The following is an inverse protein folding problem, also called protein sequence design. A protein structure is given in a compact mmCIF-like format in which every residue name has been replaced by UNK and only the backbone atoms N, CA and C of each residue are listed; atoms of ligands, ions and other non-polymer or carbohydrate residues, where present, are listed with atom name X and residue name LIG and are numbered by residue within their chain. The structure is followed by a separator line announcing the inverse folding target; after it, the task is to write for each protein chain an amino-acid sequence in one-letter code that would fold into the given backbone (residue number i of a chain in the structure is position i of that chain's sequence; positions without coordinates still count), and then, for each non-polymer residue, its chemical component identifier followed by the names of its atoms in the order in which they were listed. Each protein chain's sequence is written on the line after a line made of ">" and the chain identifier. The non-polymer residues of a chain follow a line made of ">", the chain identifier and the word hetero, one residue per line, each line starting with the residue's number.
data_IF_422310394767
#
_entry.id   IF_422310394767
#
_cell.length_a   1.000
_cell.length_b   1.000
_cell.length_c   1.000
_cell.angle_alpha   90.00
_cell.angle_beta   90.00
_cell.angle_gamma   90.00
#
_symmetry.space_group_name_H-M   'P 1'
#
loop_
_entity.id
_entity.type
_entity.pdbx_description
1 polymer ?
#
# COMPACT_ATOMS: atom_id res chain seq x y z
N UNK A 1 -40.16 6.98 26.55
CA UNK A 1 -39.01 6.17 27.25
C UNK A 1 -37.87 6.60 27.38
N UNK A 2 -37.08 6.71 28.30
CA UNK A 2 -35.91 7.38 28.76
C UNK A 2 -34.93 7.00 27.33
N UNK A 3 -34.22 7.84 26.90
CA UNK A 3 -33.37 7.78 25.89
C UNK A 3 -32.11 7.44 26.28
N UNK A 4 -31.51 6.27 25.90
CA UNK A 4 -29.99 5.69 26.76
C UNK A 4 -29.49 6.43 25.67
N UNK A 5 -28.66 7.09 25.81
CA UNK A 5 -27.61 7.52 25.31
C UNK A 5 -26.41 6.91 24.77
N UNK A 6 -26.21 7.10 23.09
CA UNK A 6 -25.64 6.19 22.17
C UNK A 6 -24.32 5.15 22.54
N UNK A 7 -23.59 5.85 23.57
CA UNK A 7 -22.53 5.66 23.88
C UNK A 7 -22.90 4.52 25.22
N UNK A 8 -23.85 4.49 26.13
CA UNK A 8 -24.31 3.88 27.35
C UNK A 8 -24.28 2.47 26.51
N UNK A 9 -25.57 2.28 25.22
CA UNK A 9 -25.70 1.16 24.18
C UNK A 9 -25.06 0.29 23.58
N UNK A 10 -23.76 1.33 22.84
CA UNK A 10 -22.64 0.57 22.27
C UNK A 10 -21.38 0.18 23.63
N UNK A 11 -21.59 0.50 24.67
CA UNK A 11 -21.10 0.48 25.45
C UNK A 11 -18.99 0.95 25.15
N UNK A 12 -19.13 1.85 23.91
CA UNK A 12 -18.04 2.38 23.71
C UNK A 12 -16.89 2.63 24.88
N UNK A 13 -15.60 2.66 24.45
CA UNK A 13 -14.65 3.06 25.58
C UNK A 13 -13.97 4.10 24.93
N UNK A 14 -13.36 5.19 25.74
CA UNK A 14 -12.75 6.86 25.47
C UNK A 14 -12.53 6.54 24.02
N UNK A 15 -11.52 5.67 23.70
CA UNK A 15 -10.57 5.64 22.69
C UNK A 15 -12.11 5.54 21.31
N UNK A 16 -12.35 4.37 21.65
CA UNK A 16 -13.67 4.61 20.31
C UNK A 16 -14.90 5.78 20.37
N UNK A 17 -15.09 6.18 21.50
CA UNK A 17 -16.22 7.48 21.54
C UNK A 17 -14.51 8.57 20.94
N UNK A 18 -13.59 8.81 20.95
CA UNK A 18 -12.87 9.94 20.17
C UNK A 18 -12.70 10.08 18.79
N UNK A 19 -12.39 8.05 18.44
CA UNK A 19 -12.51 7.93 17.33
C UNK A 19 -14.08 7.80 16.28
N UNK A 20 -15.26 7.86 16.91
CA UNK A 20 -16.38 8.51 16.45
C UNK A 20 -16.33 10.15 16.02
N UNK A 21 -16.14 10.61 17.38
CA UNK A 21 -16.17 12.62 17.43
C UNK A 21 -15.04 12.62 16.36
N UNK A 22 -14.11 12.21 15.89
CA UNK A 22 -13.17 12.60 14.86
C UNK A 22 -14.30 12.23 13.44
N UNK A 23 -14.62 10.73 13.43
CA UNK A 23 -15.25 10.83 12.18
C UNK A 23 -16.25 11.30 11.91
N UNK A 24 -17.25 11.63 13.23
CA UNK A 24 -18.35 12.68 12.31
C UNK A 24 -18.07 14.34 11.53
N UNK A 25 -16.37 14.79 11.93
CA UNK A 25 -15.80 15.99 11.24
C UNK A 25 -14.75 15.31 10.27
N UNK A 26 -14.39 14.09 10.12
CA UNK A 26 -13.75 14.10 8.90
C UNK A 26 -13.91 13.29 7.99
N UNK A 27 -14.09 12.91 6.80
CA UNK A 27 -14.46 12.02 5.61
C UNK A 27 -14.09 10.61 5.59
N UNK A 28 -12.29 10.44 6.07
CA UNK A 28 -11.79 9.35 5.83
C UNK A 28 -10.70 9.32 7.03
N UNK A 29 -11.70 8.49 7.88
CA UNK A 29 -10.85 8.06 9.04
C UNK A 29 -10.72 6.73 9.26
N UNK A 30 -9.21 6.82 9.53
CA UNK A 30 -8.37 5.43 10.06
C UNK A 30 -8.85 5.25 11.40
N UNK A 31 -9.43 4.52 11.70
CA UNK A 31 -8.70 4.08 13.81
C UNK A 31 -7.96 2.36 13.51
N UNK A 32 -6.73 2.88 13.82
CA UNK A 32 -5.74 2.11 13.76
C UNK A 32 -4.58 1.83 14.41
N UNK A 33 -3.58 1.10 14.48
CA UNK A 33 -2.32 0.79 15.46
C UNK A 33 -2.47 -0.79 15.86
N UNK A 34 -1.91 -0.92 16.95
CA UNK A 34 -1.84 -2.11 17.78
C UNK A 34 -3.01 -3.09 17.71
N UNK A 35 -3.04 -4.50 17.61
CA UNK A 35 -4.28 -5.80 18.14
C UNK A 35 -4.77 -5.47 18.93
N UNK A 36 -6.01 -5.58 19.25
CA UNK A 36 -7.23 -5.98 20.78
C UNK A 36 -7.59 -4.94 20.48
N UNK A 37 -7.34 -3.24 20.76
CA UNK A 37 -8.39 -2.34 20.93
C UNK A 37 -9.32 -1.76 20.61
N UNK A 38 -10.41 -3.27 19.77
CA UNK A 38 -11.72 -3.10 19.74
C UNK A 38 -11.99 -2.05 17.87
N UNK A 39 -11.30 -2.24 17.52
CA UNK A 39 -11.72 -1.75 16.02
C UNK A 39 -12.44 -1.92 14.95
N UNK A 40 -12.98 -2.97 14.52
CA UNK A 40 -14.06 -4.06 14.29
C UNK A 40 -14.98 -3.56 14.80
N UNK A 41 -15.15 -3.95 16.51
CA UNK A 41 -16.28 -3.66 17.23
C UNK A 41 -17.01 -1.53 16.62
N UNK A 42 -15.89 -0.99 16.62
CA UNK A 42 -16.05 0.38 16.44
C UNK A 42 -16.70 0.57 15.03
N UNK A 43 -16.24 -0.06 14.20
CA UNK A 43 -16.54 -0.05 12.74
C UNK A 43 -17.85 -0.58 12.88
N UNK A 44 -18.75 -1.66 13.05
CA UNK A 44 -19.54 -1.96 12.78
C UNK A 44 -20.97 -1.17 13.95
N UNK A 45 -20.77 -1.01 14.95
CA UNK A 45 -22.05 0.05 15.66
C UNK A 45 -21.26 1.93 15.60
N UNK A 46 -20.35 2.29 15.11
CA UNK A 46 -20.38 3.27 14.42
C UNK A 46 -21.45 3.45 13.11
N UNK A 47 -21.43 2.74 12.28
CA UNK A 47 -22.10 2.26 11.00
C UNK A 47 -23.47 2.35 11.36
N UNK A 48 -24.05 1.69 12.63
CA UNK A 48 -25.41 1.69 13.12
C UNK A 48 -25.86 2.84 13.50
N UNK A 49 -24.48 3.80 14.34
CA UNK A 49 -25.29 5.11 15.23
C UNK A 49 -25.40 5.75 14.09
N UNK A 50 -24.36 6.02 12.62
CA UNK A 50 -24.72 6.92 11.67
C UNK A 50 -26.34 6.70 11.18
N UNK A 51 -26.30 5.19 10.70
CA UNK A 51 -27.96 5.01 10.05
C UNK A 51 -29.09 5.59 11.31
N UNK A 52 -28.70 5.42 12.65
CA UNK A 52 -29.60 5.83 13.12
C UNK A 52 -29.41 7.45 13.44
N UNK A 53 -28.71 8.16 13.28
CA UNK A 53 -28.33 9.88 13.36
C UNK A 53 -29.37 10.07 12.04
N UNK A 54 -28.96 9.89 10.94
CA UNK A 54 -29.76 9.50 9.43
C UNK A 54 -31.30 10.23 9.64
N UNK A 55 -31.78 8.98 10.43
CA UNK A 55 -32.85 8.74 10.67
C UNK A 55 -33.11 9.80 11.43
N UNK A 56 -32.67 10.17 12.53
CA UNK A 56 -33.36 11.29 13.16
C UNK A 56 -33.63 12.67 11.99
N UNK A 57 -32.58 12.67 11.27
CA UNK A 57 -32.77 13.71 10.64
C UNK A 57 -32.85 13.94 8.92
N UNK A 58 -34.68 13.07 9.23
CA UNK A 58 -35.33 12.47 8.34
C UNK A 58 -34.84 11.67 6.85
N UNK A 59 -33.77 10.89 6.97
CA UNK A 59 -33.07 10.46 6.22
C UNK A 59 -33.08 9.00 6.31
N UNK A 60 -34.01 8.50 5.60
CA UNK A 60 -34.32 6.88 5.42
C UNK A 60 -34.11 5.67 4.69
N UNK A 61 -33.91 4.85 4.71
CA UNK A 61 -33.64 3.72 3.67
C UNK A 61 -31.89 4.06 3.04
N UNK A 62 -30.92 4.07 4.03
CA UNK A 62 -30.11 4.66 3.51
C UNK A 62 -29.04 2.88 4.07
N UNK A 63 -28.13 2.88 2.89
CA UNK A 63 -27.20 2.19 2.91
C UNK A 63 -25.83 2.34 3.24
N UNK A 64 -25.22 1.67 4.15
CA UNK A 64 -24.33 1.56 4.59
C UNK A 64 -23.10 0.25 4.22
N UNK A 65 -22.44 0.54 3.52
CA UNK A 65 -21.07 -0.85 3.01
C UNK A 65 -19.90 -1.13 4.12
N UNK A 66 -20.37 -2.56 4.75
CA UNK A 66 -19.46 -2.53 5.75
C UNK A 66 -18.27 -3.96 4.86
N UNK A 67 -17.27 -3.89 4.59
CA UNK A 67 -16.42 -4.22 4.12
C UNK A 67 -15.26 -5.58 4.68
N UNK A 68 -14.56 -6.56 4.47
CA UNK A 68 -13.91 -7.70 5.22
C UNK A 68 -13.01 -7.80 3.67
N UNK A 69 -11.67 -8.76 3.54
CA UNK A 69 -10.79 -9.01 2.75
C UNK A 69 -11.56 -10.28 2.02
N UNK A 70 -11.82 -11.23 2.72
CA UNK A 70 -12.87 -12.41 1.85
C UNK A 70 -14.22 -12.35 2.54
N UNK A 71 -14.84 -13.40 2.56
CA UNK A 71 -16.12 -13.64 2.92
C UNK A 71 -15.89 -14.50 4.15
N UNK A 72 -15.09 -15.67 4.38
CA UNK A 72 -15.00 -16.01 5.44
C UNK A 72 -14.65 -15.28 6.14
N UNK A 73 -13.88 -13.69 6.39
CA UNK A 73 -13.46 -13.23 7.75
C UNK A 73 -14.75 -12.24 8.06
N UNK A 74 -15.53 -11.93 6.65
CA UNK A 74 -16.35 -11.59 6.69
C UNK A 74 -17.83 -12.05 7.76
N UNK A 75 -17.77 -13.42 7.32
CA UNK A 75 -18.58 -14.15 8.28
C UNK A 75 -18.07 -14.11 10.02
N UNK A 76 -16.86 -14.55 10.62
CA UNK A 76 -16.61 -14.55 11.95
C UNK A 76 -16.41 -13.31 12.28
N UNK A 77 -15.41 -12.45 11.82
CA UNK A 77 -15.41 -10.85 11.87
C UNK A 77 -16.78 -9.94 12.54
N UNK A 78 -17.70 -10.16 11.06
CA UNK A 78 -18.83 -9.19 11.50
C UNK A 78 -20.01 -9.52 11.74
N UNK A 79 -19.77 -10.74 10.86
CA UNK A 79 -21.85 -10.82 10.37
C UNK A 79 -21.77 -12.18 12.18
N UNK A 80 -21.70 -12.73 12.14
CA UNK A 80 -21.84 -13.76 13.99
C UNK A 80 -21.84 -12.13 15.10
N UNK A 81 -20.51 -11.25 15.20
CA UNK A 81 -20.69 -10.15 15.73
C UNK A 81 -21.61 -9.43 16.09
N UNK A 82 -22.07 -8.95 14.43
CA UNK A 82 -23.58 -7.62 14.62
C UNK A 82 -25.05 -8.84 15.34
N UNK A 83 -24.97 -10.06 14.84
CA UNK A 83 -26.09 -11.49 15.39
C UNK A 83 -26.19 -10.88 17.07
N UNK A 84 -24.53 -11.01 17.43
CA UNK A 84 -24.80 -11.39 18.79
C UNK A 84 -24.39 -10.01 19.97
N UNK A 85 -24.41 -9.24 18.75
CA UNK A 85 -24.13 -7.39 19.69
C UNK A 85 -25.30 -6.78 19.57
N UNK A 86 -25.87 -6.91 18.51
CA UNK A 86 -27.03 -5.25 17.99
C UNK A 86 -28.43 -6.03 18.76
N UNK A 87 -28.63 -5.08 19.37
CA UNK A 87 -30.05 -5.34 20.05
C UNK A 87 -31.12 -5.68 18.70
N UNK A 88 -31.99 -6.89 19.10
CA UNK A 88 -32.98 -7.61 17.88
C UNK A 88 -33.78 -6.31 17.73
N UNK A 89 -34.07 -5.68 18.80
CA UNK A 89 -35.33 -4.48 18.57
C UNK A 89 -34.71 -3.27 17.64
N UNK A 90 -33.69 -3.09 17.38
CA UNK A 90 -33.21 -2.38 16.18
C UNK A 90 -33.47 -2.47 14.85
N UNK A 91 -33.08 -4.26 14.30
CA UNK A 91 -33.21 -5.08 13.04
C UNK A 91 -32.87 -6.56 13.71
N UNK A 92 -32.86 -6.87 12.16
CA UNK A 92 -32.28 -8.12 11.47
C UNK A 92 -30.96 -8.52 11.05
N UNK A 93 -29.98 -9.07 11.03
CA UNK A 93 -29.27 -10.02 9.94
C UNK A 93 -30.62 -10.98 8.88
N UNK A 94 -30.03 -10.40 7.78
CA UNK A 94 -31.29 -10.93 6.49
C UNK A 94 -30.30 -11.06 5.60
N UNK A 95 -30.77 -12.25 4.32
CA UNK A 95 -30.30 -11.71 3.30
C UNK A 95 -31.77 -11.97 2.36
N UNK A 96 -31.24 -10.74 1.49
CA UNK A 96 -32.41 -10.13 0.53
C UNK A 96 -32.36 -10.37 -0.92
N UNK A 97 -32.91 -10.50 -1.73
CA UNK A 97 -32.79 -10.58 -3.32
C UNK A 97 -32.67 -9.37 -3.76
N UNK A 98 -33.05 -8.04 -2.87
CA UNK A 98 -32.34 -6.53 -2.98
C UNK A 98 -31.75 -5.91 -2.85
N UNK A 99 -31.10 -6.66 -1.75
CA UNK A 99 -29.54 -5.86 -1.00
C UNK A 99 -28.68 -7.00 -0.63
N UNK A 100 -29.09 -8.21 -0.68
CA UNK A 100 -28.24 -9.24 -0.39
C UNK A 100 -27.80 -8.80 0.78
N UNK A 101 -27.11 -10.25 1.46
CA UNK A 101 -26.70 -10.07 2.99
C UNK A 101 -26.42 -8.52 4.22
N UNK A 102 -27.16 -8.29 4.82
CA UNK A 102 -26.78 -6.86 5.55
C UNK A 102 -27.49 -6.99 6.77
N UNK A 103 -27.49 -5.84 7.85
CA UNK A 103 -27.88 -6.05 8.69
C UNK A 103 -29.15 -4.84 8.77
N UNK A 104 -30.72 -5.15 8.35
CA UNK A 104 -31.61 -4.58 8.21
C UNK A 104 -32.59 -3.78 9.80
N UNK A 105 -32.23 -2.54 9.75
CA UNK A 105 -32.74 -1.47 10.45
C UNK A 105 -34.70 -1.95 10.44
N UNK A 106 -35.15 -1.81 11.29
CA UNK A 106 -37.03 -2.27 10.97
C UNK A 106 -37.71 -0.76 10.82
N UNK A 107 -38.47 -0.14 10.42
CA UNK A 107 -38.98 0.70 9.58
C UNK A 107 -39.39 1.80 10.66
N UNK A 108 -39.65 1.48 11.75
CA UNK A 108 -39.55 2.56 12.78
C UNK A 108 -38.25 3.25 13.39
N UNK A 109 -37.24 2.71 12.73
CA UNK A 109 -35.72 3.14 12.62
C UNK A 109 -35.37 3.71 11.04
N UNK A 110 -36.43 4.06 10.56
CA UNK A 110 -35.75 4.27 9.06
C UNK A 110 -35.06 3.50 7.81
N UNK A 111 -35.70 1.72 7.72
CA UNK A 111 -35.42 0.84 7.52
C UNK A 111 -34.38 0.92 6.75
N UNK A 112 -33.35 1.64 7.37
CA UNK A 112 -31.58 1.17 6.50
C UNK A 112 -30.82 0.25 6.80
N UNK A 113 -29.76 -0.16 5.85
CA UNK A 113 -29.32 -1.20 6.13
C UNK A 113 -27.83 -1.04 5.93
N UNK A 114 -27.20 -2.20 7.13
CA UNK A 114 -25.81 -2.24 6.83
C UNK A 114 -25.79 -3.00 6.04
N UNK A 115 -24.60 -3.13 5.12
CA UNK A 115 -24.80 -4.21 3.79
C UNK A 115 -23.29 -4.43 3.81
N UNK A 116 -23.21 -6.37 3.89
CA UNK A 116 -22.33 -7.20 4.58
C UNK A 116 -21.83 -7.43 3.51
N UNK A 117 -20.19 -7.06 3.15
CA UNK A 117 -19.58 -7.36 1.30
C UNK A 117 -18.16 -7.58 1.98
N UNK A 118 -18.13 -8.28 1.17
CA UNK A 118 -16.11 -8.88 0.85
C UNK A 118 -15.62 -7.89 -0.45
N UNK A 119 -13.90 -8.13 -0.59
CA UNK A 119 -13.63 -7.27 -1.86
C UNK A 119 -12.58 -8.21 -2.73
N UNK A 120 -13.45 -9.54 -2.51
CA UNK A 120 -12.53 -10.77 -3.35
C UNK A 120 -13.09 -10.46 -4.72
N UNK A 121 -13.76 -9.76 -5.44
CA UNK A 121 -14.21 -8.88 -6.48
C UNK A 121 -14.78 -7.38 -6.29
N UNK A 122 -13.77 -6.53 -5.87
CA UNK A 122 -14.34 -5.23 -6.12
C UNK A 122 -15.11 -4.59 -7.46
N UNK A 123 -14.62 -4.82 -8.48
CA UNK A 123 -15.33 -4.42 -9.54
C UNK A 123 -16.81 -4.36 -9.46
N UNK A 124 -17.38 -5.38 -8.37
CA UNK A 124 -18.77 -5.45 -8.42
C UNK A 124 -19.51 -3.80 -8.03
N UNK A 125 -18.48 -3.40 -6.91
CA UNK A 125 -19.52 -2.52 -6.52
C UNK A 125 -19.23 -0.98 -7.31
N UNK A 126 -18.65 -0.96 -8.27
CA UNK A 126 -18.85 0.44 -8.81
C UNK A 126 -19.96 1.34 -9.47
N UNK A 127 -21.23 0.40 -9.35
CA UNK A 127 -22.44 1.22 -9.45
C UNK A 127 -23.31 1.14 -8.23
N UNK A 128 -22.37 0.86 -6.80
CA UNK A 128 -22.75 0.82 -5.93
C UNK A 128 -23.30 2.12 -5.03
N UNK A 129 -24.32 2.31 -4.53
CA UNK A 129 -24.44 4.09 -3.96
C UNK A 129 -24.06 3.43 -2.25
N UNK A 130 -23.66 4.24 -1.49
CA UNK A 130 -23.16 4.44 -0.09
C UNK A 130 -23.34 5.71 0.42
N UNK A 131 -24.37 5.72 1.78
CA UNK A 131 -24.24 7.00 2.81
C UNK A 131 -22.90 7.15 3.41
N UNK A 132 -22.05 5.74 3.82
CA UNK A 132 -20.35 5.77 4.60
C UNK A 132 -20.42 4.28 4.15
N UNK A 133 -18.67 4.01 3.96
CA UNK A 133 -18.43 2.90 3.67
C UNK A 133 -17.19 2.32 5.23
N UNK A 134 -17.24 1.35 5.88
CA UNK A 134 -16.67 0.94 6.72
C UNK A 134 -15.51 -0.27 6.52
N UNK A 135 -14.61 -0.25 6.59
CA UNK A 135 -13.48 -1.32 5.64
C UNK A 135 -12.62 -1.90 6.67
N UNK A 136 -12.87 -3.04 7.10
CA UNK A 136 -11.69 -3.93 7.97
C UNK A 136 -10.79 -4.54 7.94
N UNK A 137 -9.80 -4.39 8.74
CA UNK A 137 -8.24 -4.82 7.76
C UNK A 137 -8.31 -3.84 6.69
N UNK A 138 -7.84 -2.35 6.44
CA UNK A 138 -7.45 -2.03 5.63
C UNK A 138 -6.35 -2.02 4.38
N UNK A 139 -5.52 -2.28 5.80
CA UNK A 139 -3.95 -2.83 4.94
C UNK A 139 -4.15 -3.60 4.05
N UNK A 140 -4.72 -4.56 3.87
CA UNK A 140 -4.96 -5.92 3.63
C UNK A 140 -5.63 -5.11 2.13
N UNK A 141 -5.80 -4.27 1.73
CA UNK A 141 -6.96 -3.66 0.51
C UNK A 141 -5.66 -2.60 -0.12
N UNK A 142 -5.59 -3.51 -1.55
CA UNK A 142 -5.06 -2.30 -2.82
C UNK A 142 -5.60 -0.85 -2.63
N UNK A 143 -4.63 0.33 -3.04
CA UNK A 143 -4.85 1.68 -3.07
C UNK A 143 -6.08 1.65 -3.86
N UNK A 144 -5.88 1.16 -5.49
CA UNK A 144 -6.79 1.30 -6.60
C UNK A 144 -8.37 0.37 -5.78
N UNK A 145 -8.67 -0.59 -4.77
CA UNK A 145 -9.78 -0.49 -4.36
C UNK A 145 -10.09 0.26 -3.39
N UNK A 146 -9.64 0.59 -2.48
CA UNK A 146 -10.10 2.29 -2.24
C UNK A 146 -10.38 3.53 -3.25
N UNK A 147 -9.94 3.74 -4.05
CA UNK A 147 -10.07 4.77 -5.14
C UNK A 147 -11.72 4.35 -5.75
N UNK A 148 -11.89 2.94 -6.35
CA UNK A 148 -12.89 2.53 -6.35
C UNK A 148 -14.15 2.76 -5.26
N UNK A 149 -13.79 2.15 -4.33
CA UNK A 149 -14.60 2.28 -2.81
C UNK A 149 -14.90 3.65 -2.87
N UNK A 150 -14.09 4.80 -2.29
CA UNK A 150 -14.40 6.01 -2.73
C UNK A 150 -15.42 6.56 -3.61
N UNK A 151 -15.23 6.18 -5.15
CA UNK A 151 -16.03 6.66 -6.35
C UNK A 151 -17.83 6.39 -5.79
N UNK A 152 -17.50 5.01 -4.93
CA UNK A 152 -19.18 4.79 -4.72
C UNK A 152 -19.92 5.56 -3.15
N UNK A 153 -19.33 6.30 -2.56
CA UNK A 153 -19.19 7.32 -1.38
C UNK A 153 -20.66 8.78 -2.33
N UNK A 154 -21.87 8.11 -2.42
CA UNK A 154 -22.93 8.97 -2.44
C UNK A 154 -24.08 8.77 -2.07
N UNK A 155 -24.95 9.68 -1.47
CA UNK A 155 -26.17 8.91 -1.71
C UNK A 155 -27.18 10.21 -1.11
N UNK A 156 -27.98 10.30 -2.01
CA UNK A 156 -29.27 11.67 -1.89
C UNK A 156 -29.68 12.22 -0.81
N UNK A 157 -29.51 13.40 -0.35
CA UNK A 157 -29.90 14.14 0.92
C UNK A 157 -28.67 14.21 2.24
N UNK A 158 -27.60 12.86 1.84
CA UNK A 158 -26.85 12.79 2.95
C UNK A 158 -25.47 14.13 2.65
N UNK A 159 -25.57 15.15 3.47
CA UNK A 159 -24.30 15.95 3.07
C UNK A 159 -23.13 15.47 3.35
N UNK A 160 -22.61 14.50 4.05
CA UNK A 160 -21.18 14.32 4.28
C UNK A 160 -21.33 12.79 4.23
N UNK A 161 -20.96 12.13 2.96
CA UNK A 161 -20.45 10.79 3.22
C UNK A 161 -19.47 10.06 3.76
N UNK A 162 -19.26 9.21 4.41
CA UNK A 162 -17.99 8.78 5.15
C UNK A 162 -17.46 7.19 4.76
N UNK A 163 -16.03 7.56 5.08
CA UNK A 163 -14.85 6.73 5.33
C UNK A 163 -14.51 6.39 6.16
N UNK A 164 -14.48 4.78 6.78
CA UNK A 164 -14.46 4.32 7.92
C UNK A 164 -13.83 3.20 7.88
N UNK A 165 -12.14 3.54 8.44
CA UNK A 165 -11.56 1.87 8.25
C UNK A 165 -10.93 1.66 9.89
N UNK A 166 -10.67 -0.05 9.87
CA UNK A 166 -9.51 -0.23 10.87
C UNK A 166 -8.41 -0.89 10.41
N UNK A 167 -7.42 -1.05 11.07
CA UNK A 167 -6.70 -1.81 10.30
C UNK A 167 -5.23 -2.09 11.58
N UNK A 168 -4.28 -3.00 11.04
CA UNK A 168 -3.22 -3.06 11.94
C UNK A 168 -1.67 -2.39 11.05
N UNK A 169 -1.11 -2.26 11.38
CA UNK A 169 0.12 -1.49 10.37
C UNK A 169 0.98 -2.66 9.44
N UNK A 170 0.95 -4.01 9.93
CA UNK A 170 1.52 -5.33 9.49
C UNK A 170 1.00 -6.16 7.88
N UNK A 171 -0.14 -5.31 7.67
CA UNK A 171 -0.74 -5.76 6.46
C UNK A 171 0.01 -5.41 5.36
N UNK A 172 -0.01 -6.82 3.89
CA UNK A 172 0.93 -6.78 2.42
C UNK A 172 0.65 -4.72 1.76
N UNK A 173 -0.32 -3.93 2.11
CA UNK A 173 -0.59 -2.83 1.84
C UNK A 173 -0.31 -1.72 2.56
N UNK A 174 0.09 -1.55 3.60
CA UNK A 174 0.58 -1.01 4.69
C UNK A 174 0.95 0.54 3.97
N UNK A 175 1.73 0.55 3.04
CA UNK A 175 2.65 1.62 3.09
C UNK A 175 1.58 2.57 2.60
N UNK A 176 0.73 2.73 1.24
CA UNK A 176 -0.53 3.28 0.78
C UNK A 176 -1.23 3.55 1.91
N UNK A 177 -1.63 3.06 2.98
CA UNK A 177 -2.43 3.59 4.45
C UNK A 177 -1.71 4.80 4.94
N UNK A 178 -0.55 4.29 5.03
CA UNK A 178 0.66 5.18 6.18
C UNK A 178 0.81 6.12 5.35
N UNK A 179 0.94 6.32 4.39
CA UNK A 179 1.36 7.70 3.72
C UNK A 179 0.66 8.71 3.51
N UNK A 180 -1.19 8.09 3.18
CA UNK A 180 -2.15 9.13 3.20
C UNK A 180 -2.77 9.55 4.50
N UNK A 181 -2.75 8.73 5.61
CA UNK A 181 -3.12 9.08 7.10
C UNK A 181 -2.04 9.01 7.99
N UNK A 182 -0.85 8.63 7.86
CA UNK A 182 0.04 8.76 8.77
C UNK A 182 1.14 9.89 8.95
N UNK A 183 1.69 9.83 7.38
CA UNK A 183 2.93 10.75 7.39
C UNK A 183 2.24 11.88 6.40
N UNK A 184 0.85 11.98 5.87
CA UNK A 184 0.20 12.71 5.54
C UNK A 184 0.73 13.87 4.10
N UNK A 185 1.67 12.62 3.41
CA UNK A 185 1.88 12.54 2.27
C UNK A 185 1.36 12.79 1.02
N UNK A 186 0.92 13.69 0.16
CA UNK A 186 0.01 13.70 -0.80
C UNK A 186 0.39 13.49 -2.68
N UNK A 187 2.31 13.31 -1.83
CA UNK A 187 2.91 13.86 -3.30
C UNK A 187 2.82 11.96 -4.47
N UNK A 188 3.15 12.04 -5.33
CA UNK A 188 3.41 11.09 -6.19
C UNK A 188 2.15 10.61 -6.77
N UNK A 189 2.11 9.57 -8.33
CA UNK A 189 1.12 9.86 -9.05
C UNK A 189 -0.20 8.53 -8.40
N UNK A 190 -1.11 8.91 -8.32
CA UNK A 190 -2.55 8.47 -7.71
C UNK A 190 -2.48 9.12 -6.60
N UNK A 191 -1.96 10.20 -5.52
CA UNK A 191 -2.10 10.16 -4.42
C UNK A 191 -2.61 11.92 -4.56
N UNK A 192 -1.67 13.09 -5.81
CA UNK A 192 -1.57 13.87 -5.78
C UNK A 192 -3.14 14.55 -5.91
N UNK A 193 -4.07 13.89 -6.50
CA UNK A 193 -5.27 14.16 -7.02
C UNK A 193 -6.50 13.83 -5.49
N UNK A 194 -5.39 13.36 -4.46
CA UNK A 194 -6.12 13.58 -3.00
C UNK A 194 -5.67 14.56 -2.37
N UNK A 195 -4.94 15.41 -2.78
CA UNK A 195 -4.21 16.36 -2.44
C UNK A 195 -5.17 17.57 -2.12
N UNK A 196 -6.38 18.28 -2.26
CA UNK A 196 -7.41 18.80 -2.15
C UNK A 196 -8.26 18.09 -0.93
N UNK A 197 -7.99 16.97 -0.72
CA UNK A 197 -9.47 16.29 0.23
C UNK A 197 -8.22 16.03 1.48
N UNK A 198 -6.87 17.00 1.59
CA UNK A 198 -5.95 16.65 2.86
C UNK A 198 -6.70 16.61 4.33
N UNK A 199 -7.35 17.78 4.01
CA UNK A 199 -7.78 17.94 5.15
C UNK A 199 -8.91 17.44 6.03
N UNK A 200 -9.48 16.14 5.05
CA UNK A 200 -10.48 15.06 5.06
C UNK A 200 -9.77 13.86 5.71
N UNK A 201 -8.30 13.87 5.49
CA UNK A 201 -8.04 12.53 6.27
C UNK A 201 -7.73 12.60 7.45
N UNK A 202 -7.99 11.86 8.82
CA UNK A 202 -7.66 12.08 10.28
C UNK A 202 -7.19 10.65 10.12
N UNK A 203 -6.53 10.05 11.52
CA UNK A 203 -6.00 8.93 11.93
C UNK A 203 -6.32 9.15 13.44
N UNK A 204 -6.97 8.18 14.42
CA UNK A 204 -7.06 7.99 15.65
C UNK A 204 -5.85 6.66 15.75
N UNK A 205 -5.00 7.20 16.60
CA UNK A 205 -4.26 5.84 16.73
C UNK A 205 -4.72 5.06 18.49
N UNK A 206 -4.55 3.18 18.20
CA UNK A 206 -5.08 2.67 18.95
C UNK A 206 -3.78 1.96 19.21
N UNK A 207 -4.15 1.16 20.92
CA UNK A 207 -3.17 0.62 21.70
C UNK A 207 -4.20 -0.36 22.36
N UNK A 208 -3.27 -2.10 22.66
CA UNK A 208 -3.88 -2.88 23.19
C UNK A 208 -5.07 -2.23 25.02
N UNK A 209 -3.79 -1.59 25.36
CA UNK A 209 -3.91 -0.41 26.61
C UNK A 209 -5.79 0.14 26.46
N UNK A 210 -6.01 0.49 25.93
CA UNK A 210 -7.11 0.76 25.33
C UNK A 210 -8.56 0.20 25.74
N UNK A 211 -8.06 -1.20 25.26
CA UNK A 211 -8.88 -2.19 25.49
C UNK A 211 -9.45 -2.84 27.08
N UNK A 212 -9.96 -2.58 28.26
CA UNK A 212 -9.65 -3.25 29.54
C UNK A 212 -10.10 -4.16 29.62
N UNK A 213 -10.56 -5.33 28.57
CA UNK A 213 -11.32 -6.50 28.62
C UNK A 213 -10.38 -7.62 28.09
N UNK A 214 -9.11 -6.79 27.98
CA UNK A 214 -8.21 -7.86 26.93
C UNK A 214 -7.45 -9.09 28.33
N UNK A 215 -7.55 -10.12 28.32
CA UNK A 215 -7.21 -11.33 29.18
C UNK A 215 -5.49 -11.25 29.38
N UNK A 216 -5.14 -11.51 30.84
CA UNK A 216 -3.79 -11.90 30.84
C UNK A 216 -2.74 -12.33 30.31
N UNK A 217 -3.29 -13.75 29.34
CA UNK A 217 -2.47 -14.60 28.84
C UNK A 217 -2.50 -13.84 27.29
N UNK A 218 -3.84 -13.42 26.65
CA UNK A 218 -3.41 -12.53 25.40
C UNK A 218 -2.31 -11.04 25.53
N UNK A 219 -1.87 -10.59 26.48
CA UNK A 219 -1.17 -9.86 27.05
C UNK A 219 0.36 -10.61 27.18
N UNK A 220 0.46 -11.61 27.86
CA UNK A 220 1.13 -12.36 27.37
C UNK A 220 2.03 -12.97 26.05
N UNK A 221 0.82 -13.44 25.17
CA UNK A 221 1.24 -13.47 24.09
C UNK A 221 1.69 -12.66 22.98
N UNK A 222 1.19 -11.26 23.37
CA UNK A 222 1.77 -9.87 22.48
C UNK A 222 2.97 -9.70 23.06
N UNK A 223 2.92 -9.80 24.03
CA UNK A 223 4.89 -9.69 24.52
C UNK A 223 5.74 -10.67 23.84
N UNK A 224 5.16 -12.01 23.82
CA UNK A 224 6.30 -13.30 23.20
C UNK A 224 6.80 -13.15 21.81
N UNK A 225 5.37 -12.12 21.20
CA UNK A 225 5.58 -12.10 19.97
C UNK A 225 6.97 -11.98 19.93
N UNK A 226 7.76 -11.99 18.28
CA UNK A 226 9.02 -11.66 17.86
C UNK A 226 9.14 -9.81 17.81
N UNK A 227 10.37 -9.45 18.00
CA UNK A 227 10.33 -8.03 18.10
C UNK A 227 9.84 -7.20 17.36
N UNK A 228 9.71 -7.55 15.58
CA UNK A 228 9.18 -6.60 14.31
C UNK A 228 7.49 -7.20 14.84
N UNK A 229 6.89 -8.30 15.19
CA UNK A 229 5.51 -8.24 15.23
C UNK A 229 4.86 -8.03 16.85
N UNK A 230 5.76 -7.59 17.19
CA UNK A 230 5.57 -6.99 18.77
C UNK A 230 5.23 -5.55 18.94
N UNK A 231 6.41 -4.70 17.73
CA UNK A 231 6.08 -3.37 17.41
C UNK A 231 5.35 -3.42 16.44
N UNK A 232 4.46 -4.15 15.79
CA UNK A 232 3.68 -3.69 14.85
C UNK A 232 1.93 -3.91 15.85
N UNK A 233 2.10 -4.89 16.67
CA UNK A 233 1.11 -5.80 17.25
C UNK A 233 0.24 -4.92 18.76
N UNK A 234 1.79 -4.82 19.57
CA UNK A 234 1.17 -4.50 20.32
C UNK A 234 1.98 -2.86 20.44
N UNK A 235 2.82 -1.98 19.91
CA UNK A 235 3.20 -0.69 19.87
C UNK A 235 2.75 -0.29 19.22
N UNK A 236 2.01 -0.49 18.03
CA UNK A 236 0.90 -0.17 16.95
C UNK A 236 2.28 1.10 16.03
N UNK A 237 3.32 0.54 15.77
CA UNK A 237 4.27 1.23 15.09
C UNK A 237 3.98 0.74 13.72
N UNK A 238 3.85 1.75 12.34
CA UNK A 238 4.07 1.55 11.23
C UNK A 238 4.87 1.43 10.22
N UNK A 239 5.88 1.45 10.93
CA UNK A 239 7.40 1.08 10.92
C UNK A 239 7.86 0.10 10.76
N UNK A 240 7.04 -0.89 11.66
CA UNK A 240 7.64 -2.62 12.11
C UNK A 240 7.50 -3.33 10.52
N UNK A 241 8.69 -3.77 10.61
CA UNK A 241 8.83 -5.13 9.51
C UNK A 241 8.06 -5.92 9.63
N UNK A 242 7.59 -6.76 8.31
CA UNK A 242 6.97 -7.74 8.32
C UNK A 242 7.61 -9.24 8.57
N UNK A 243 7.51 -10.28 9.50
CA UNK A 243 8.25 -11.32 9.58
C UNK A 243 8.64 -12.56 8.76
N UNK A 244 7.65 -12.04 7.61
CA UNK A 244 7.83 -13.04 6.11
C UNK A 244 8.54 -12.40 5.04
N UNK A 245 9.14 -10.95 5.32
CA UNK A 245 9.79 -9.99 3.81
C UNK A 245 10.97 -10.96 3.44
N UNK A 246 11.46 -10.47 2.49
CA UNK A 246 12.75 -11.35 1.77
C UNK A 246 13.69 -10.94 2.01
N UNK A 247 14.09 -9.10 2.34
CA UNK A 247 14.78 -9.01 2.92
C UNK A 247 14.89 -7.87 4.25
N UNK A 248 14.77 -8.65 5.36
CA UNK A 248 14.12 -8.19 6.36
C UNK A 248 15.14 -7.33 6.84
N UNK A 249 16.48 -7.56 6.80
CA UNK A 249 17.25 -6.69 7.25
C UNK A 249 17.71 -5.52 6.86
N UNK A 250 17.17 -5.01 5.39
CA UNK A 250 16.97 -3.43 4.74
C UNK A 250 16.24 -2.55 6.10
N UNK A 251 16.92 -1.65 6.34
CA UNK A 251 16.30 -0.69 7.48
C UNK A 251 16.59 0.92 6.62
N UNK A 252 16.41 1.59 7.44
CA UNK A 252 16.49 3.40 7.52
C UNK A 252 18.43 3.06 7.45
N UNK A 253 19.04 2.63 7.61
CA UNK A 253 20.64 1.94 7.32
C UNK A 253 21.54 2.38 6.23
N UNK A 254 19.97 1.48 5.16
CA UNK A 254 19.99 1.55 3.91
C UNK A 254 19.62 2.80 2.82
N UNK A 255 18.76 3.87 3.48
CA UNK A 255 18.54 4.62 3.01
C UNK A 255 19.09 6.24 2.93
N UNK A 256 19.24 6.53 1.64
CA UNK A 256 20.30 8.06 1.68
C UNK A 256 19.72 8.88 0.95
N UNK A 257 19.78 10.28 1.51
CA UNK A 257 19.60 11.19 0.49
C UNK A 257 21.07 11.88 -0.83
N UNK A 258 21.35 10.95 -0.32
CA UNK A 258 22.97 11.58 -1.19
C UNK A 258 22.89 11.21 -3.20
N UNK A 259 22.97 12.43 -3.53
CA UNK A 259 23.05 12.59 -5.15
C UNK A 259 23.84 11.59 -5.62
N UNK A 260 23.64 11.20 -6.56
CA UNK A 260 24.41 10.52 -8.05
C UNK A 260 25.95 11.68 -8.01
N UNK A 261 26.67 11.23 -8.34
CA UNK A 261 28.54 11.69 -8.77
C UNK A 261 27.97 11.87 -10.30
N UNK A 262 27.08 12.35 -10.72
CA UNK A 262 26.88 12.76 -12.68
C UNK A 262 27.87 12.67 -13.07
N UNK A 263 29.38 13.16 -12.88
CA UNK A 263 30.36 13.16 -13.19
C UNK A 263 31.31 11.59 -13.82
N UNK A 264 30.57 10.77 -12.94
CA UNK A 264 31.26 9.70 -12.74
C UNK A 264 29.70 8.75 -14.16
N UNK A 265 29.99 7.72 -14.42
CA UNK A 265 29.54 6.26 -14.96
C UNK A 265 28.05 5.98 -14.18
N UNK A 266 27.27 5.76 -14.62
CA UNK A 266 26.15 5.43 -14.11
C UNK A 266 25.35 3.91 -14.82
N UNK A 267 24.67 2.87 -14.34
CA UNK A 267 24.14 1.67 -14.92
C UNK A 267 22.90 1.68 -14.67
N UNK A 268 21.74 1.09 -15.12
CA UNK A 268 20.27 0.66 -15.40
C UNK A 268 20.11 -0.77 -14.84
N UNK A 269 19.38 -1.22 -13.87
CA UNK A 269 18.36 -2.28 -14.08
C UNK A 269 17.29 -1.86 -14.72
N UNK A 270 16.49 -3.27 -15.12
CA UNK A 270 15.26 -3.13 -15.46
C UNK A 270 14.54 -4.62 -15.24
N UNK A 271 13.25 -4.67 -14.74
CA UNK A 271 12.06 -5.84 -15.30
C UNK A 271 11.72 -5.18 -16.06
N UNK A 272 10.80 -5.88 -16.93
CA UNK A 272 10.06 -6.06 -17.95
C UNK A 272 8.34 -6.22 -17.64
N UNK A 273 7.08 -5.36 -17.62
CA UNK A 273 6.22 -5.65 -17.53
C UNK A 273 5.33 -4.86 -18.67
N UNK A 274 4.09 -5.14 -18.63
CA UNK A 274 3.13 -4.25 -19.17
C UNK A 274 2.06 -4.20 -18.77
N UNK A 275 1.32 -4.62 -17.92
CA UNK A 275 0.18 -4.96 -17.01
C UNK A 275 0.98 -4.65 -15.99
N UNK A 276 1.75 -5.84 -15.37
CA UNK A 276 2.22 -5.77 -14.51
C UNK A 276 3.74 -4.69 -14.74
N UNK A 277 4.36 -3.76 -13.48
CA UNK A 277 5.07 -2.49 -13.95
C UNK A 277 6.46 -2.86 -14.25
N UNK A 278 6.43 -2.44 -15.51
CA UNK A 278 8.12 -2.06 -15.83
C UNK A 278 9.04 -1.01 -14.83
N UNK A 279 10.15 -1.81 -14.54
CA UNK A 279 10.86 -0.63 -13.65
C UNK A 279 12.49 -0.75 -13.94
N UNK A 280 12.59 0.88 -14.48
CA UNK A 280 13.54 0.88 -14.39
C UNK A 280 14.33 1.37 -13.10
N UNK A 281 15.44 1.01 -12.69
CA UNK A 281 16.14 1.59 -11.60
C UNK A 281 17.75 2.05 -11.97
N UNK A 282 18.19 3.20 -11.44
CA UNK A 282 19.30 4.10 -11.69
C UNK A 282 20.11 4.11 -10.75
N UNK A 283 21.29 3.49 -11.01
CA UNK A 283 22.27 2.96 -9.94
C UNK A 283 23.42 3.91 -10.77
N UNK A 284 24.27 3.80 -9.27
CA UNK A 284 25.86 4.19 -9.24
C UNK A 284 26.72 3.20 -8.71
N UNK A 285 27.63 2.90 -9.11
CA UNK A 285 28.68 2.15 -8.24
C UNK A 285 29.76 2.41 -7.76
N UNK A 286 30.55 2.38 -6.51
CA UNK A 286 32.11 2.70 -6.38
C UNK A 286 32.18 1.29 -5.79
N UNK A 287 33.60 1.26 -5.27
CA UNK A 287 34.68 0.41 -5.09
C UNK A 287 33.52 -0.12 -3.43
N UNK A 288 33.06 0.85 -2.67
CA UNK A 288 32.64 0.72 -1.57
C UNK A 288 31.04 0.47 -1.54
N UNK A 289 30.44 0.81 -2.41
CA UNK A 289 28.84 1.46 -2.43
C UNK A 289 28.18 0.73 -3.41
N UNK A 290 26.68 0.53 -3.69
CA UNK A 290 26.28 0.97 -4.87
C UNK A 290 24.59 1.87 -4.43
N UNK A 291 24.69 2.63 -4.87
CA UNK A 291 23.63 3.62 -4.46
C UNK A 291 22.95 3.09 -5.55
N UNK A 292 21.15 3.07 -5.76
CA UNK A 292 20.24 3.41 -6.28
C UNK A 292 19.45 4.69 -5.96
N UNK A 293 19.64 5.53 -7.17
CA UNK A 293 19.52 6.93 -7.15
C UNK A 293 17.99 7.62 -7.32
N UNK A 294 17.83 6.48 -8.16
CA UNK A 294 16.50 6.82 -8.70
C UNK A 294 15.38 5.74 -9.23
N UNK A 295 14.02 5.82 -9.59
CA UNK A 295 13.33 4.73 -10.53
C UNK A 295 12.58 4.90 -11.26
N UNK A 296 12.06 4.37 -11.79
CA UNK A 296 10.90 5.10 -12.98
C UNK A 296 9.98 3.45 -13.04
N UNK A 297 8.80 3.62 -13.06
CA UNK A 297 7.84 2.89 -12.54
C UNK A 297 6.60 3.19 -13.46
N UNK A 298 6.35 1.89 -13.99
CA UNK A 298 5.36 2.17 -15.20
C UNK A 298 3.99 1.20 -15.28
N UNK A 299 3.43 1.47 -16.31
CA UNK A 299 2.50 0.52 -16.41
C UNK A 299 2.00 1.18 -17.97
N UNK A 300 1.35 -0.30 -18.33
CA UNK A 300 0.55 0.39 -19.63
C UNK A 300 1.22 0.97 -20.78
N UNK A 301 2.53 0.92 -21.24
CA UNK A 301 3.71 2.34 -22.18
C UNK A 301 4.26 1.10 -22.27
N UNK A 302 4.38 1.50 -24.05
CA UNK A 302 4.68 0.85 -25.23
C UNK A 302 6.65 1.00 -24.33
N UNK A 303 6.94 -0.14 -25.34
CA UNK A 303 8.72 0.31 -25.00
C UNK A 303 9.50 1.25 -25.79
N UNK A 304 9.04 2.00 -26.83
CA UNK A 304 9.50 2.91 -27.00
C UNK A 304 8.95 4.24 -26.67
N UNK A 305 7.52 4.21 -25.92
CA UNK A 305 7.59 4.91 -24.77
C UNK A 305 8.72 5.37 -23.17
N UNK A 306 8.68 3.90 -22.70
CA UNK A 306 9.42 4.25 -21.92
C UNK A 306 10.61 4.28 -21.88
N UNK A 307 11.69 3.87 -23.05
CA UNK A 307 12.69 4.33 -23.59
C UNK A 307 12.64 6.22 -23.54
N UNK A 308 12.14 6.91 -24.15
CA UNK A 308 11.62 8.39 -24.69
C UNK A 308 12.01 8.55 -23.33
N UNK A 309 10.75 8.13 -21.93
CA UNK A 309 10.65 8.81 -20.60
C UNK A 309 11.93 8.41 -19.67
N UNK A 310 12.73 7.31 -20.23
CA UNK A 310 14.03 7.13 -19.52
C UNK A 310 14.84 8.24 -20.07
N UNK A 311 15.02 8.53 -21.29
CA UNK A 311 15.72 9.48 -22.11
C UNK A 311 15.33 11.21 -21.65
N UNK A 312 14.03 11.23 -21.42
CA UNK A 312 14.02 12.23 -20.43
C UNK A 312 14.19 12.91 -19.12
N UNK A 313 13.90 11.79 -18.12
CA UNK A 313 15.09 11.42 -17.09
C UNK A 313 16.36 11.84 -17.07
N UNK A 314 17.36 11.13 -18.19
CA UNK A 314 18.83 11.76 -18.16
C UNK A 314 18.96 13.27 -18.48
N UNK A 315 17.97 13.70 -19.33
CA UNK A 315 18.25 14.87 -19.82
C UNK A 315 17.52 15.97 -18.26
N UNK A 316 16.76 15.85 -18.03
CA UNK A 316 16.04 16.31 -16.22
C UNK A 316 17.27 16.44 -15.55
N UNK A 317 18.18 15.40 -14.98
CA UNK A 317 19.25 14.81 -14.31
C UNK A 317 19.97 16.09 -14.44
N UNK A 318 20.40 16.00 -15.69
CA UNK A 318 21.35 16.78 -16.03
C UNK A 318 20.87 18.55 -16.48
N UNK A 319 20.16 18.92 -16.12
CA UNK A 319 19.25 19.73 -16.61
C UNK A 319 18.87 20.61 -17.40
N UNK A 320 19.32 19.93 -18.39
CA UNK A 320 19.30 19.97 -20.26
C UNK A 320 17.37 20.18 -20.29
N UNK A 321 17.41 21.35 -21.00
CA UNK A 321 15.92 21.65 -21.21
C UNK A 321 15.45 20.80 -22.77
N UNK A 322 14.54 20.39 -22.44
CA UNK A 322 14.12 19.51 -24.18
C UNK A 322 13.88 20.44 -24.94
N UNK A 323 14.85 20.49 -26.98
CA UNK A 323 14.05 20.69 -27.37
C UNK A 323 12.46 20.97 -27.82
N UNK A 324 11.74 21.70 -28.79
CA UNK A 324 10.41 22.02 -29.32
C UNK A 324 9.55 20.70 -29.71
N UNK A 325 10.96 19.49 -30.94
CA UNK A 325 10.38 19.07 -31.43
C UNK A 325 10.75 17.53 -30.58
N UNK A 326 10.74 17.59 -29.34
CA UNK A 326 10.72 16.16 -28.61
C UNK A 326 10.16 14.83 -29.01
N UNK A 327 8.75 15.63 -28.84
CA UNK A 327 8.18 14.23 -29.28
C UNK A 327 8.26 13.45 -30.50
N UNK A 328 8.47 14.51 -31.71
CA UNK A 328 8.40 13.80 -33.02
C UNK A 328 9.29 13.57 -33.53
N UNK A 329 10.44 13.22 -32.71
CA UNK A 329 12.08 12.76 -33.11
C UNK A 329 12.04 10.94 -32.55
N UNK A 330 13.13 10.55 -33.09
CA UNK A 330 13.23 9.27 -32.49
C UNK A 330 14.44 8.69 -31.59
N UNK A 331 14.27 7.69 -30.73
CA UNK A 331 14.92 8.02 -29.55
C UNK A 331 16.86 7.43 -29.81
N UNK A 332 16.77 6.94 -31.09
CA UNK A 332 18.10 7.13 -31.72
C UNK A 332 18.71 8.65 -31.81
N UNK A 333 17.84 9.50 -31.86
CA UNK A 333 17.84 11.12 -32.43
C UNK A 333 18.15 11.55 -30.71
N UNK A 334 16.98 11.41 -30.03
CA UNK A 334 17.08 11.88 -28.75
C UNK A 334 18.40 11.27 -27.64
N UNK A 335 18.71 10.49 -27.76
CA UNK A 335 19.82 9.84 -27.21
C UNK A 335 21.36 10.15 -27.66
N UNK A 336 21.43 10.58 -28.44
CA UNK A 336 22.50 11.67 -29.49
C UNK A 336 22.53 13.40 -29.45
N UNK A 337 21.18 13.73 -29.36
CA UNK A 337 20.76 15.25 -28.60
C UNK A 337 21.29 15.36 -26.85
N UNK A 338 21.06 14.11 -26.09
CA UNK A 338 21.16 14.10 -24.80
C UNK A 338 22.85 14.43 -24.66
N UNK A 339 23.38 13.62 -25.62
CA UNK A 339 25.08 13.16 -25.43
C UNK A 339 25.49 14.21 -26.13
N UNK A 340 24.78 15.36 -26.97
CA UNK A 340 26.04 16.24 -27.58
C UNK A 340 25.52 17.17 -26.50
N UNK A 341 24.64 17.67 -25.72
CA UNK A 341 24.07 18.72 -24.68
C UNK A 341 25.21 18.26 -23.37
N UNK A 342 25.86 17.15 -23.32
CA UNK A 342 26.82 17.07 -22.13
C UNK A 342 26.44 16.05 -21.43
N UNK A 343 25.26 15.32 -21.81
CA UNK A 343 24.36 14.72 -20.21
C UNK A 343 24.93 12.74 -20.67
N UNK A 344 25.19 12.21 -19.77
CA UNK A 344 25.92 10.73 -19.82
C UNK A 344 24.49 10.23 -19.54
N UNK A 345 24.11 9.24 -20.74
CA UNK A 345 23.39 7.42 -20.72
C UNK A 345 23.99 6.88 -19.64
N UNK A 346 22.89 6.16 -19.55
CA UNK A 346 23.46 4.81 -18.64
C UNK A 346 24.35 3.83 -19.31
N UNK A 347 25.45 3.58 -18.77
CA UNK A 347 26.94 2.67 -19.87
C UNK A 347 26.20 1.43 -19.82
N UNK A 348 25.41 0.67 -19.23
CA UNK A 348 24.91 -0.67 -19.28
C UNK A 348 23.22 -1.05 -18.89
N UNK A 349 22.36 -1.50 -19.51
CA UNK A 349 21.15 -2.18 -18.41
C UNK A 349 21.54 -3.45 -18.57
N UNK A 350 20.99 -4.32 -17.10
CA UNK A 350 20.84 -5.28 -16.96
C UNK A 350 19.77 -5.73 -16.37
N UNK A 351 18.80 -6.56 -17.06
CA UNK A 351 17.44 -6.83 -16.38
C UNK A 351 16.79 -8.48 -17.38
N UNK A 352 15.72 -8.57 -16.72
CA UNK A 352 14.98 -9.85 -17.25
C UNK A 352 15.62 -10.12 -18.65
N UNK A 353 16.30 -11.39 -18.95
CA UNK A 353 16.55 -11.89 -19.57
C UNK A 353 15.37 -12.23 -21.30
N UNK A 354 14.32 -12.35 -20.55
CA UNK A 354 13.15 -12.54 -21.44
C UNK A 354 12.69 -11.26 -22.41
N UNK A 355 12.93 -10.17 -21.69
CA UNK A 355 12.76 -8.95 -22.27
C UNK A 355 13.67 -8.04 -23.51
N UNK A 356 13.53 -9.49 -24.25
CA UNK A 356 14.91 -9.17 -25.86
C UNK A 356 13.89 -7.74 -26.48
N UNK A 357 12.69 -7.62 -26.60
CA UNK A 357 12.29 -6.23 -27.23
C UNK A 357 12.73 -5.54 -26.61
N UNK A 358 12.48 -4.97 -25.30
CA UNK A 358 13.05 -3.86 -24.76
C UNK A 358 14.42 -3.61 -24.58
N UNK A 359 15.62 -4.50 -24.46
CA UNK A 359 16.79 -4.60 -24.76
C UNK A 359 17.16 -4.16 -25.88
N UNK A 360 16.29 -4.39 -27.20
CA UNK A 360 16.85 -4.03 -28.65
C UNK A 360 16.43 -2.44 -28.82
N UNK A 361 15.30 -1.89 -27.96
CA UNK A 361 15.35 -0.58 -27.73
C UNK A 361 16.26 0.38 -26.97
N UNK A 362 16.65 -0.27 -26.32
CA UNK A 362 17.79 0.22 -25.31
C UNK A 362 18.87 0.35 -26.07
N UNK A 363 19.40 -0.66 -26.99
CA UNK A 363 20.47 -0.62 -27.79
C UNK A 363 20.18 0.54 -28.97
N UNK A 364 19.43 0.48 -29.59
CA UNK A 364 18.50 1.28 -30.43
C UNK A 364 19.04 3.11 -30.21
N UNK A 365 18.47 3.29 -28.71
CA UNK A 365 18.82 4.39 -27.86
C UNK A 365 20.41 4.51 -27.54
N UNK A 366 21.83 4.05 -28.00
CA UNK A 366 22.88 3.60 -27.56
C UNK A 366 23.12 3.67 -26.65
N UNK A 367 22.27 2.61 -25.53
CA UNK A 367 22.11 1.88 -23.75
C UNK A 367 22.85 0.92 -24.73
N UNK A 368 23.87 0.24 -23.91
CA UNK A 368 23.69 -1.05 -24.39
C UNK A 368 23.08 -1.95 -23.17
N UNK A 369 23.03 -3.29 -23.81
CA UNK A 369 21.98 -4.34 -22.73
C UNK A 369 21.98 -5.31 -23.14
N UNK A 370 21.72 -6.02 -21.61
CA UNK A 370 22.22 -7.64 -21.58
C UNK A 370 20.77 -8.34 -20.54
N UNK A 371 20.88 -9.06 -20.99
CA UNK A 371 20.08 -10.21 -19.81
C UNK A 371 20.79 -10.02 -18.29
N UNK A 372 20.08 -10.68 -17.56
CA UNK A 372 21.01 -10.96 -15.96
C UNK A 372 20.28 -12.87 -15.80
N UNK A 373 20.82 -13.37 -14.88
CA UNK A 373 20.71 -14.37 -14.37
C UNK A 373 19.92 -14.62 -13.69
N UNK A 374 18.64 -15.33 -14.06
CA UNK A 374 17.44 -15.70 -13.12
C UNK A 374 17.88 -16.74 -11.88
N UNK A 375 19.31 -16.88 -11.01
CA UNK A 375 19.17 -17.79 -9.39
C UNK A 375 18.69 -16.70 -8.63
N UNK A 376 17.44 -17.35 -7.84
CA UNK A 376 16.54 -16.72 -7.08
C UNK A 376 16.78 -16.63 -6.08
N UNK A 377 17.23 -17.45 -5.32
CA UNK A 377 18.01 -17.75 -4.01
C UNK A 377 19.22 -17.42 -3.75
N UNK A 378 20.38 -17.67 -4.81
CA UNK A 378 21.31 -17.40 -4.72
C UNK A 378 21.81 -15.75 -4.74
N UNK A 379 20.70 -14.97 -5.74
CA UNK A 379 20.81 -13.53 -5.89
C UNK A 379 19.81 -12.97 -4.67
N UNK A 380 19.09 -13.80 -3.94
CA UNK A 380 18.48 -13.03 -2.51
C UNK A 380 20.02 -12.97 -1.77
N UNK A 381 20.35 -14.19 -1.62
CA UNK A 381 21.76 -14.44 -0.38
C UNK A 381 22.59 -13.47 -0.73
N UNK A 382 23.13 -13.04 -1.76
CA UNK A 382 23.75 -11.87 -2.52
C UNK A 382 23.43 -10.45 -1.96
N UNK A 383 21.72 -10.33 -2.21
CA UNK A 383 21.65 -9.12 -1.77
C UNK A 383 21.15 -8.84 -0.58
N UNK A 384 21.10 -9.88 0.55
CA UNK A 384 21.25 -9.45 1.75
C UNK A 384 22.44 -9.46 2.26
N UNK A 385 23.59 -9.91 1.49
CA UNK A 385 24.72 -9.46 1.93
C UNK A 385 25.52 -8.17 1.80
N UNK A 386 24.74 -7.71 0.95
CA UNK A 386 25.02 -5.68 0.63
C UNK A 386 24.07 -4.93 1.23
N UNK A 387 22.93 -5.71 1.90
CA UNK A 387 21.76 -4.95 2.48
C UNK A 387 22.67 -4.83 4.04
N UNK A 388 23.00 -6.22 4.46
CA UNK A 388 23.99 -6.40 5.70
C UNK A 388 24.63 -7.05 5.56
N UNK A 389 25.92 -7.14 5.50
CA UNK A 389 26.88 -8.50 5.86
C UNK A 389 27.10 -8.38 7.44
N UNK A 390 27.79 -9.52 7.48
CA UNK A 390 28.49 -10.26 8.78
C UNK A 390 29.14 -9.29 9.63
N UNK A 391 29.54 -8.30 9.08
CA UNK A 391 30.37 -6.89 9.78
C UNK A 391 29.84 -5.99 10.32
N UNK A 392 28.36 -5.73 10.12
CA UNK A 392 27.67 -4.83 9.90
C UNK A 392 27.63 -3.53 8.93
N UNK A 393 28.37 -4.01 7.83
CA UNK A 393 28.25 -2.98 6.99
C UNK A 393 27.91 -3.25 5.73
N UNK A 394 26.98 -1.84 5.20
CA UNK A 394 25.63 -1.89 4.35
C UNK A 394 26.67 -1.08 2.86
N UNK A 395 26.26 -1.99 2.09
CA UNK A 395 26.84 -1.65 0.91
C UNK A 395 25.81 -1.35 -0.36
N UNK A 396 24.47 -1.50 0.38
CA UNK A 396 23.40 -1.20 -0.28
C UNK A 396 22.68 0.13 -0.12
N UNK A 397 22.62 1.24 -0.80
CA UNK A 397 21.99 2.26 -0.49
C UNK A 397 21.28 2.81 -1.62
N UNK A 398 20.13 2.94 -0.86
CA UNK A 398 18.49 3.50 -1.76
C UNK A 398 18.71 4.80 -1.72
N UNK A 399 18.05 5.67 -2.24
CA UNK A 399 17.97 6.68 -2.40
C UNK A 399 16.35 7.21 -1.68
N UNK A 400 15.87 7.75 -0.59
CA UNK A 400 14.53 7.89 -0.29
C UNK A 400 13.45 8.56 -1.51
N UNK A 401 13.85 8.73 -2.59
CA UNK A 401 12.75 8.87 -3.56
C UNK A 401 12.36 7.65 -4.33
N UNK A 402 12.94 6.29 -4.08
CA UNK A 402 13.09 5.22 -4.46
C UNK A 402 12.14 4.73 -4.26
N UNK A 403 10.30 5.49 -3.75
CA UNK A 403 9.45 4.47 -3.07
C UNK A 403 9.19 3.39 -3.07
N UNK A 404 8.57 2.99 -4.51
CA UNK A 404 8.15 1.54 -4.62
C UNK A 404 9.02 0.64 -3.97
N UNK A 405 10.59 0.89 -5.00
CA UNK A 405 11.40 -0.19 -4.40
C UNK A 405 11.46 -0.33 -3.04
N UNK A 406 11.67 1.00 -2.45
CA UNK A 406 11.95 0.76 -0.97
C UNK A 406 10.85 -0.09 -0.26
N UNK A 407 9.48 -0.11 -0.76
CA UNK A 407 8.43 -0.48 -0.35
C UNK A 407 8.12 -1.95 -0.41
N UNK A 408 8.86 -2.58 -1.54
CA UNK A 408 8.80 -3.73 -1.95
C UNK A 408 9.92 -4.65 -0.93
N UNK A 409 11.55 -3.91 -1.10
CA UNK A 409 12.40 -4.43 -0.06
C UNK A 409 11.58 -4.48 1.75
N UNK A 410 11.35 -3.30 1.78
CA UNK A 410 10.40 -3.18 3.16
C UNK A 410 9.28 -4.53 3.46
N UNK A 411 8.19 -3.81 2.88
CA UNK A 411 6.83 -4.59 2.97
C UNK A 411 6.19 -5.89 2.04
N UNK A 412 6.64 -5.61 0.55
CA UNK A 412 5.56 -6.33 -0.55
C UNK A 412 6.11 -7.67 -0.52
N UNK A 413 7.49 -7.43 -0.88
CA UNK A 413 8.36 -9.17 -1.55
C UNK A 413 8.26 -9.54 -0.06
N UNK A 414 7.83 -11.00 -0.31
CA UNK A 414 7.80 -12.04 0.95
C UNK A 414 7.97 -13.36 0.25
N UNK A 415 7.89 -13.81 1.43
CA UNK A 415 7.98 -15.44 1.39
C UNK A 415 6.41 -15.62 1.56
N UNK A 416 5.87 -16.74 1.13
CA UNK A 416 4.51 -17.30 1.33
C UNK A 416 4.60 -17.93 3.33
N UNK A 417 3.31 -17.77 4.02
CA UNK A 417 3.63 -18.28 4.85
C UNK A 417 3.50 -19.70 5.43
N UNK A 418 4.43 -19.41 6.56
CA UNK A 418 5.29 -20.86 6.83
C UNK A 418 6.56 -21.36 6.04
N UNK A 419 6.66 -20.65 4.81
CA UNK A 419 7.82 -21.04 4.12
C UNK A 419 9.22 -20.66 4.67
N UNK A 420 10.15 -22.11 4.48
CA UNK A 420 11.76 -22.09 5.23
C UNK A 420 12.46 -21.14 4.27
N UNK A 421 12.76 -20.02 4.55
CA UNK A 421 13.18 -18.73 4.44
C UNK A 421 14.60 -19.05 2.77
N UNK A 422 15.12 -20.69 3.37
CA UNK A 422 16.82 -20.29 2.94
C UNK A 422 16.41 -21.47 1.78
N UNK A 423 14.93 -21.90 1.61
CA UNK A 423 14.96 -23.05 0.22
C UNK A 423 13.74 -23.30 -0.47
N UNK A 424 12.79 -22.20 0.37
CA UNK A 424 11.21 -22.05 -0.87
C UNK A 424 11.60 -20.37 -1.14
N UNK A 425 11.15 -20.94 -2.89
CA UNK A 425 10.72 -19.37 -3.41
C UNK A 425 10.08 -18.44 -2.71
N UNK A 426 10.05 -17.01 -2.65
CA UNK A 426 9.71 -15.68 -2.87
C UNK A 426 8.35 -16.08 -3.52
N UNK A 427 6.84 -15.19 -3.04
CA UNK A 427 5.70 -15.35 -3.55
C UNK A 427 5.83 -14.57 -5.26
N UNK A 428 5.80 -14.77 -6.60
CA UNK A 428 6.27 -14.18 -7.56
C UNK A 428 4.90 -13.08 -8.07
N UNK A 429 5.15 -12.09 -6.97
CA UNK A 429 4.20 -10.80 -6.80
C UNK A 429 4.94 -9.92 -6.25
N UNK A 430 4.58 -8.48 -6.54
CA UNK A 430 5.00 -7.07 -5.67
C UNK A 430 6.81 -7.61 -5.76
N UNK A 431 7.59 -7.27 -6.77
CA UNK A 431 8.99 -8.04 -6.53
C UNK A 431 9.94 -7.45 -7.60
N UNK A 432 9.24 -6.61 -8.67
CA UNK A 432 9.20 -6.07 -9.86
C UNK A 432 10.90 -5.32 -9.61
N UNK A 433 10.50 -4.42 -8.41
CA UNK A 433 12.18 -3.68 -8.35
C UNK A 433 12.87 -4.49 -7.69
N UNK A 434 12.84 -5.34 -6.19
CA UNK A 434 13.62 -6.01 -6.01
C UNK A 434 14.66 -7.12 -7.03
N UNK A 435 13.26 -7.40 -8.18
CA UNK A 435 14.31 -8.46 -8.79
C UNK A 435 14.65 -8.20 -9.60
N UNK A 436 14.54 -6.77 -10.44
CA UNK A 436 15.47 -6.14 -10.84
C UNK A 436 16.67 -5.72 -10.59
N UNK A 437 16.78 -5.29 -9.72
CA UNK A 437 17.82 -5.13 -8.51
C UNK A 437 18.58 -6.62 -8.10
N UNK A 438 17.97 -6.95 -8.27
CA UNK A 438 18.45 -8.44 -7.60
C UNK A 438 19.63 -9.50 -9.25
N UNK A 439 18.76 -9.30 -10.50
CA UNK A 439 19.50 -9.54 -11.77
C UNK A 439 20.82 -8.71 -12.03
N UNK A 440 20.56 -7.21 -11.93
CA UNK A 440 21.70 -6.67 -11.84
C UNK A 440 22.59 -6.86 -10.89
N UNK A 441 22.65 -6.80 -9.72
CA UNK A 441 23.49 -7.48 -8.18
C UNK A 441 24.47 -8.81 -8.93
N UNK A 442 23.42 -9.58 -9.17
CA UNK A 442 24.15 -10.97 -9.36
C UNK A 442 24.70 -11.43 -10.63
N UNK A 443 24.28 -10.41 -11.90
CA UNK A 443 24.81 -10.59 -13.11
C UNK A 443 26.52 -9.48 -12.64
N UNK A 444 26.36 -8.66 -12.41
CA UNK A 444 27.44 -7.79 -12.06
C UNK A 444 28.65 -8.26 -10.33
N UNK A 445 28.25 -8.98 -10.19
CA UNK A 445 28.99 -9.67 -9.10
C UNK A 445 29.24 -10.96 -9.39
N UNK A 446 28.88 -11.78 -10.48
CA UNK A 446 29.13 -12.95 -10.50
C UNK A 446 30.14 -13.59 -11.28
N UNK A 447 30.68 -12.44 -11.64
CA UNK A 447 32.53 -12.50 -12.59
C UNK A 447 33.24 -11.90 -11.34
N UNK A 448 33.47 -12.92 -10.52
CA UNK A 448 35.19 -12.97 -9.76
C UNK A 448 35.82 -14.28 -9.97
#
# INVERSE_FOLDING_TARGET
>A
MPTVPFWELSGFRPKQIQASRVADTHRFTLFGGARGPGKSYWLRWYALRQLLDLHRHGIDHVSWGLFCESYPELQDRQTSKIVSEFPARLGEVRDTKSHGLGFHLHERYGGSVILLRNLDDPAKYKSSEFAGISVDELTLTPKRTFDMLRGSLRWPGVARTQFCAGTNPDGKHAAWVRQLWIERDFTGEGFEELLPLRDEFAFVPALPTDNPFLSADYWHDLKTQPRQVREAWLEGSWYAKSSNVVYSDFDEGNLTDAEPDLSKTWELSFDDGYIDPRVFLLIQRSSTEILVFDEIWQTKRLDEESIRDLLEKCAALHKIALPENWGAIRNTERSAWIVSNGAKLPELAVGSSEAVQLMRRFREANIPARGGTHEILQGIKLMRSLILDGNGVRTLKVHQRCKHLIDELTNLYRFPEGARRDSEKPEDRDNHGADSLRYYIYTRSGRR
#
